data_IF_414301258170
#
_entry.id   IF_414301258170
#
_cell.length_a   1.000
_cell.length_b   1.000
_cell.length_c   1.000
_cell.angle_alpha   90.00
_cell.angle_beta   90.00
_cell.angle_gamma   90.00
#
_symmetry.space_group_name_H-M   'P 1'
#
loop_
_entity.id
_entity.type
_entity.pdbx_description
1 polymer ?
#
# COMPACT_ATOMS: atom_id res chain seq x y z
N UNK A 1 32.45 -0.59 -22.24
CA UNK A 1 30.75 -0.94 -21.67
C UNK A 1 31.18 0.24 -20.83
N UNK A 2 29.89 1.36 -21.18
CA UNK A 2 29.81 2.38 -20.54
C UNK A 2 29.22 2.27 -19.16
N UNK A 3 29.73 2.66 -18.08
CA UNK A 3 28.83 2.15 -16.45
C UNK A 3 28.54 2.82 -16.57
N UNK A 4 27.49 4.32 -16.92
CA UNK A 4 26.09 4.76 -16.99
C UNK A 4 25.41 4.33 -17.22
N UNK A 5 25.39 3.69 -18.31
CA UNK A 5 24.00 2.73 -18.98
C UNK A 5 23.91 1.27 -17.65
N UNK A 6 24.63 0.79 -16.91
CA UNK A 6 24.64 0.16 -15.89
C UNK A 6 23.65 0.87 -14.80
N UNK A 7 24.08 2.21 -14.52
CA UNK A 7 23.19 2.77 -13.33
C UNK A 7 22.01 2.78 -13.75
N UNK A 8 21.86 3.24 -15.00
CA UNK A 8 20.70 3.65 -15.53
C UNK A 8 19.54 2.37 -15.78
N UNK A 9 19.59 1.73 -15.70
CA UNK A 9 19.12 0.11 -15.14
C UNK A 9 18.98 0.17 -14.60
N UNK A 10 19.36 0.10 -13.48
CA UNK A 10 19.34 0.02 -11.79
C UNK A 10 18.28 0.66 -11.21
N UNK A 11 18.04 1.79 -11.69
CA UNK A 11 16.95 2.83 -11.18
C UNK A 11 15.81 2.68 -11.72
N UNK A 12 15.60 2.36 -12.76
CA UNK A 12 14.32 1.83 -13.73
C UNK A 12 13.63 0.44 -12.96
N UNK A 13 14.51 -0.22 -12.74
CA UNK A 13 13.89 -1.54 -11.95
C UNK A 13 13.68 -1.09 -11.09
N UNK A 14 14.61 -0.28 -9.65
CA UNK A 14 14.17 0.25 -8.54
C UNK A 14 12.63 0.97 -8.40
N UNK A 15 12.53 1.48 -9.08
CA UNK A 15 11.23 2.42 -9.50
C UNK A 15 9.45 1.44 -9.73
N UNK A 16 10.02 0.00 -10.57
CA UNK A 16 8.98 -0.55 -11.17
C UNK A 16 8.76 -0.78 -9.89
N UNK A 17 9.73 -1.27 -8.64
CA UNK A 17 9.07 -2.43 -7.66
C UNK A 17 8.67 -1.82 -6.57
N UNK A 18 9.00 -0.43 -6.52
CA UNK A 18 8.42 0.60 -5.65
C UNK A 18 7.53 1.08 -5.75
N UNK A 19 6.84 0.99 -7.35
CA UNK A 19 5.31 1.55 -7.65
C UNK A 19 4.84 -0.28 -7.28
N UNK A 20 4.87 -0.95 -7.75
CA UNK A 20 4.61 -2.17 -7.55
C UNK A 20 4.07 -2.34 -6.04
N UNK A 21 5.11 -2.18 -4.79
CA UNK A 21 4.52 -2.48 -3.42
C UNK A 21 3.55 -1.23 -3.46
N UNK A 22 3.52 0.14 -3.60
CA UNK A 22 2.76 0.62 -3.38
C UNK A 22 1.74 0.78 -4.16
N UNK A 23 1.81 -0.13 -5.02
CA UNK A 23 0.29 -0.21 -5.81
C UNK A 23 -0.54 -1.32 -5.15
N UNK A 24 0.49 -2.40 -4.64
CA UNK A 24 -0.44 -3.58 -4.19
C UNK A 24 -0.76 -3.35 -2.56
N UNK A 25 -0.27 -2.53 -1.91
CA UNK A 25 -0.81 -1.71 -0.49
C UNK A 25 -2.06 -1.02 -0.84
N UNK A 26 -2.41 0.07 -2.05
CA UNK A 26 -3.09 0.75 -2.44
C UNK A 26 -4.57 -0.13 -2.75
N UNK A 27 -4.31 -1.50 -3.44
CA UNK A 27 -5.19 -1.79 -3.93
C UNK A 27 -6.03 -2.49 -2.57
N UNK A 28 -5.55 -2.92 -1.08
CA UNK A 28 -6.25 -3.11 0.30
C UNK A 28 -7.28 -1.61 0.29
N UNK A 29 -6.71 -0.46 0.01
CA UNK A 29 -7.47 0.66 0.13
C UNK A 29 -8.58 0.95 -1.04
N UNK A 30 -8.41 0.55 -2.42
CA UNK A 30 -9.33 0.19 -2.95
C UNK A 30 -10.54 -0.78 -2.99
N UNK A 31 -9.95 -1.37 -2.49
CA UNK A 31 -11.39 -2.98 -1.73
C UNK A 31 -11.88 -2.26 -0.60
N UNK A 32 -11.20 -1.49 -0.03
CA UNK A 32 -12.14 -0.83 1.45
C UNK A 32 -13.34 0.47 0.94
N UNK A 33 -12.69 0.84 0.23
CA UNK A 33 -13.56 2.02 -0.58
C UNK A 33 -14.81 1.42 -1.51
N UNK A 34 -14.29 0.62 -2.20
CA UNK A 34 -15.44 -0.20 -2.94
C UNK A 34 -16.23 -0.98 -2.22
N UNK A 35 -16.19 -1.12 -1.11
CA UNK A 35 -17.11 -1.72 0.22
C UNK A 35 -17.92 -0.32 0.46
N UNK A 36 -16.89 0.48 0.38
CA UNK A 36 -18.26 1.84 1.41
C UNK A 36 -18.84 2.45 0.26
N UNK A 37 -18.39 2.50 -1.45
CA UNK A 37 -19.26 3.00 -2.17
C UNK A 37 -20.28 2.34 -2.93
N UNK A 38 -20.09 0.96 -2.24
CA UNK A 38 -21.64 0.30 -2.91
C UNK A 38 -22.76 0.10 -1.86
N UNK A 39 -22.53 1.29 -0.44
CA UNK A 39 -23.62 1.47 0.55
C UNK A 39 -23.64 2.87 0.60
N UNK A 40 -23.46 3.50 -0.39
CA UNK A 40 -23.60 4.67 -0.17
C UNK A 40 -24.85 4.95 -1.45
N UNK A 41 -25.73 5.64 -1.08
CA UNK A 41 -26.68 6.38 -2.17
C UNK A 41 -26.95 6.96 -2.76
N UNK A 42 -26.05 8.20 -2.64
CA UNK A 42 -25.11 8.84 -3.62
C UNK A 42 -23.91 10.16 -3.34
N UNK A 43 -23.16 9.80 -4.32
CA UNK A 43 -21.66 10.11 -4.11
C UNK A 43 -21.48 11.69 -4.23
N UNK A 44 -21.28 12.65 -2.92
CA UNK A 44 -21.18 14.00 -2.87
C UNK A 44 -19.48 14.47 -3.03
N UNK A 45 -19.41 14.78 -4.03
CA UNK A 45 -18.02 15.13 -4.87
C UNK A 45 -17.19 16.04 -4.10
N UNK A 46 -17.95 16.57 -3.21
CA UNK A 46 -17.41 17.74 -1.34
C UNK A 46 -16.49 16.71 -0.74
N UNK A 47 -18.08 15.69 -0.39
CA UNK A 47 -17.25 14.78 0.68
C UNK A 47 -16.45 13.76 0.15
N UNK A 48 -16.22 13.10 -0.63
CA UNK A 48 -15.34 12.63 -1.69
C UNK A 48 -14.12 13.11 -1.38
N UNK A 49 -13.90 14.40 -1.76
CA UNK A 49 -12.63 15.00 -1.81
C UNK A 49 -11.86 15.56 -0.71
N UNK A 50 -13.02 15.12 0.47
CA UNK A 50 -12.20 15.60 1.99
C UNK A 50 -12.04 14.31 2.46
N UNK A 51 -12.64 13.20 1.75
CA UNK A 51 -11.95 12.13 2.04
C UNK A 51 -10.68 11.77 1.31
N UNK A 52 -10.39 11.96 0.41
CA UNK A 52 -9.40 11.53 -0.19
C UNK A 52 -7.91 12.55 0.19
N UNK A 53 -8.35 13.69 0.87
CA UNK A 53 -7.66 14.31 1.72
C UNK A 53 -7.02 13.51 2.61
N UNK A 54 -7.87 13.54 3.64
CA UNK A 54 -7.94 13.09 5.00
C UNK A 54 -7.17 11.59 4.44
N UNK A 55 -7.70 10.74 3.45
CA UNK A 55 -6.89 9.67 3.44
C UNK A 55 -5.56 9.95 3.24
N UNK A 56 -5.21 10.62 1.99
CA UNK A 56 -4.06 11.35 1.71
C UNK A 56 -2.92 11.33 3.14
N UNK A 57 -3.01 12.20 3.68
CA UNK A 57 -2.51 12.63 4.46
C UNK A 57 -2.01 11.62 5.43
N UNK A 58 -2.88 10.94 6.09
CA UNK A 58 -3.15 9.49 6.91
C UNK A 58 -1.91 8.64 6.52
N UNK A 59 -1.88 8.03 5.19
CA UNK A 59 -0.78 7.54 4.23
C UNK A 59 0.55 8.44 4.28
N UNK A 60 0.49 9.47 3.98
CA UNK A 60 1.88 10.04 4.20
C UNK A 60 2.59 10.21 5.38
N UNK A 61 1.60 9.90 6.77
CA UNK A 61 1.98 10.05 7.63
C UNK A 61 2.19 8.69 8.20
N UNK A 62 1.96 7.73 7.70
CA UNK A 62 1.97 6.65 8.14
C UNK A 62 3.39 5.67 7.81
N UNK A 63 3.81 6.58 6.36
CA UNK A 63 4.39 5.70 5.49
C UNK A 63 5.99 7.02 6.20
N UNK A 64 5.72 7.71 6.29
CA UNK A 64 7.03 8.44 7.06
C UNK A 64 7.55 8.20 8.50
N UNK A 65 6.11 8.06 9.25
CA UNK A 65 6.38 7.04 9.95
C UNK A 65 7.38 5.55 10.40
N UNK A 66 6.98 4.78 9.10
CA UNK A 66 7.49 3.22 9.18
C UNK A 66 9.07 3.78 8.84
N UNK A 67 9.69 4.80 7.67
CA UNK A 67 10.63 5.21 7.19
C UNK A 67 11.13 5.30 8.10
N UNK A 68 11.17 6.60 9.89
CA UNK A 68 11.51 6.79 10.79
C UNK A 68 12.42 5.85 11.30
N UNK A 69 10.96 4.84 11.61
CA UNK A 69 11.10 3.52 12.48
C UNK A 69 12.41 2.86 12.02
N UNK A 70 12.16 2.82 10.81
CA UNK A 70 13.25 2.02 10.11
C UNK A 70 14.70 2.62 10.36
N UNK A 71 14.95 3.56 10.08
CA UNK A 71 15.88 4.39 10.62
C UNK A 71 16.74 4.15 12.03
N UNK A 72 15.39 4.19 12.83
CA UNK A 72 15.80 4.01 14.71
C UNK A 72 16.05 2.60 14.70
N UNK A 73 15.88 1.59 13.94
CA UNK A 73 15.84 0.19 14.54
C UNK A 73 17.85 -0.03 13.57
N UNK A 74 18.07 0.80 12.48
CA UNK A 74 19.07 0.70 11.59
C UNK A 74 20.20 1.57 13.06
N UNK A 75 19.95 2.05 13.56
CA UNK A 75 20.90 2.83 14.22
C UNK A 75 20.87 2.53 15.81
N UNK A 76 20.38 1.02 15.96
CA UNK A 76 20.62 0.48 17.17
C UNK A 76 21.74 -0.90 16.90
N UNK A 77 22.86 -0.99 16.24
CA UNK A 77 23.93 -1.80 16.27
C UNK A 77 23.31 -3.28 15.77
N UNK A 78 21.88 -3.99 15.73
CA UNK A 78 21.48 -5.21 15.24
C UNK A 78 21.75 -5.83 13.98
N UNK A 79 22.37 -4.79 13.02
CA UNK A 79 22.79 -5.17 11.78
C UNK A 79 24.18 -4.94 11.52
N UNK A 80 25.14 -6.09 12.36
CA UNK A 80 26.23 -6.63 11.83
C UNK A 80 26.54 -6.11 10.39
N UNK A 81 25.77 -7.36 9.74
CA UNK A 81 25.46 -7.43 7.81
C UNK A 81 24.59 -6.23 7.75
N UNK A 82 24.71 -5.48 7.67
CA UNK A 82 23.82 -4.26 6.76
C UNK A 82 22.74 -4.87 6.03
N UNK A 83 23.10 -4.78 4.91
CA UNK A 83 22.46 -4.83 4.07
C UNK A 83 21.54 -6.15 3.76
N UNK A 84 21.92 -7.70 4.25
CA UNK A 84 21.19 -8.86 4.19
C UNK A 84 19.89 -8.74 5.06
N UNK A 85 19.91 -8.67 6.35
CA UNK A 85 18.93 -8.61 7.27
C UNK A 85 17.77 -7.31 7.43
N UNK A 86 18.15 -6.34 6.58
CA UNK A 86 17.04 -5.12 6.21
C UNK A 86 16.19 -5.68 4.97
N UNK A 87 16.94 -6.71 3.82
CA UNK A 87 16.48 -7.30 2.86
C UNK A 87 15.07 -8.31 3.36
N UNK A 88 16.22 -9.12 4.33
CA UNK A 88 15.20 -10.25 4.69
C UNK A 88 14.34 -9.86 5.61
N UNK A 89 13.93 -8.49 6.41
CA UNK A 89 13.11 -8.11 6.83
C UNK A 89 12.00 -7.55 5.91
N UNK A 90 12.48 -6.72 5.18
CA UNK A 90 11.40 -6.42 4.00
C UNK A 90 10.66 -7.25 3.34
N UNK A 91 11.15 -8.12 3.07
CA UNK A 91 10.85 -9.70 1.87
C UNK A 91 9.40 -10.27 3.00
N UNK A 92 10.19 -10.47 4.21
CA UNK A 92 9.01 -11.11 5.57
C UNK A 92 8.13 -10.00 5.36
N UNK A 93 7.99 -8.78 5.74
CA UNK A 93 6.82 -8.03 5.44
C UNK A 93 6.46 -8.02 4.79
N UNK A 94 6.47 -7.83 3.03
CA UNK A 94 6.02 -7.90 2.07
C UNK A 94 4.50 -9.30 1.94
N UNK A 95 5.89 -10.73 2.40
CA UNK A 95 5.04 -12.14 2.12
C UNK A 95 3.91 -11.87 3.43
N UNK A 96 4.23 -11.11 4.88
CA UNK A 96 3.25 -11.09 5.69
C UNK A 96 2.03 -10.05 5.09
N UNK A 97 2.19 -9.51 4.59
CA UNK A 97 1.33 -8.13 4.21
C UNK A 97 0.30 -8.98 3.05
N UNK A 98 0.87 -9.53 2.25
CA UNK A 98 0.56 -10.86 0.94
C UNK A 98 -0.44 -11.79 1.79
N UNK A 99 -0.25 -12.40 3.05
CA UNK A 99 -0.95 -13.55 3.61
C UNK A 99 -1.90 -13.02 4.03
N UNK A 100 -2.25 -11.90 5.08
CA UNK A 100 -3.04 -10.83 5.36
C UNK A 100 -4.38 -10.78 4.00
N UNK A 101 -3.71 -10.06 2.39
CA UNK A 101 -4.84 -9.39 1.97
C UNK A 101 -5.22 -10.66 1.58
N UNK A 102 -4.63 -11.78 1.19
CA UNK A 102 -5.37 -12.65 1.01
C UNK A 102 -6.55 -13.62 2.41
N UNK A 103 -6.27 -13.42 3.42
CA UNK A 103 -6.77 -13.78 4.67
C UNK A 103 -8.30 -12.83 4.82
N UNK A 104 -7.87 -11.70 4.45
CA UNK A 104 -8.96 -10.76 4.00
C UNK A 104 -9.99 -11.38 2.66
N UNK A 105 -9.44 -11.71 1.51
CA UNK A 105 -10.54 -12.08 0.67
C UNK A 105 -11.10 -13.42 0.93
N UNK A 106 -10.42 -14.12 1.78
CA UNK A 106 -11.34 -15.43 1.86
C UNK A 106 -11.82 -15.62 2.83
N UNK A 107 -11.88 -14.59 3.61
CA UNK A 107 -12.71 -13.95 5.12
C UNK A 107 -13.99 -13.38 4.62
N UNK A 108 -14.52 -13.11 3.54
CA UNK A 108 -15.10 -12.48 3.11
C UNK A 108 -16.51 -11.65 3.73
N UNK A 109 -15.69 -10.53 4.81
CA UNK A 109 -16.49 -9.93 5.67
C UNK A 109 -18.20 -9.41 4.94
N UNK A 110 -18.89 -9.76 5.89
CA UNK A 110 -20.07 -9.72 5.45
C UNK A 110 -20.76 -8.11 5.78
N UNK A 111 -20.27 -7.53 4.69
CA UNK A 111 -21.14 -5.96 4.92
C UNK A 111 -22.53 -5.77 5.29
N UNK A 112 -22.37 -5.45 6.34
CA UNK A 112 -23.90 -5.12 6.57
C UNK A 112 -24.43 -4.07 5.92
N UNK A 113 -25.51 -4.70 5.14
CA UNK A 113 -26.29 -4.40 4.02
C UNK A 113 -26.63 -2.91 4.31
N UNK A 114 -26.39 -2.13 5.44
CA UNK A 114 -27.36 -0.86 5.82
C UNK A 114 -26.84 0.36 4.63
N UNK A 115 -28.34 0.12 4.03
CA UNK A 115 -27.92 1.59 2.96
C UNK A 115 -27.52 2.98 3.45
N UNK A 116 -26.49 3.70 3.43
CA UNK A 116 -25.96 4.80 3.95
C UNK A 116 -26.53 6.27 3.42
N UNK A 117 -26.96 7.07 3.49
CA UNK A 117 -27.72 8.07 2.91
C UNK A 117 -26.78 9.38 2.53
N UNK A 118 -25.54 9.02 3.63
CA UNK A 118 -24.19 9.94 2.88
C UNK A 118 -22.89 9.40 2.90
N UNK A 119 -21.61 9.52 2.66
CA UNK A 119 -20.71 8.63 3.20
C UNK A 119 -20.29 9.35 4.74
N UNK A 120 -20.23 8.61 5.63
CA UNK A 120 -19.48 8.65 7.30
C UNK A 120 -18.35 8.96 7.08
N UNK A 121 -17.58 10.03 7.57
CA UNK A 121 -16.14 10.34 7.31
C UNK A 121 -15.87 9.57 8.45
N UNK A 122 -16.12 9.64 9.98
CA UNK A 122 -16.51 8.56 10.84
C UNK A 122 -15.41 7.08 10.73
N UNK A 123 -16.11 6.67 9.54
CA UNK A 123 -16.05 4.89 9.01
C UNK A 123 -14.70 4.58 8.21
N UNK A 124 -14.83 5.88 7.31
CA UNK A 124 -13.90 6.19 6.47
C UNK A 124 -12.88 6.33 7.51
N UNK A 125 -12.72 7.09 8.03
CA UNK A 125 -11.23 6.99 9.00
C UNK A 125 -10.76 6.11 10.03
N UNK A 126 -12.05 5.42 10.39
CA UNK A 126 -12.20 4.27 11.19
C UNK A 126 -11.25 3.21 10.32
N UNK A 127 -11.67 3.19 9.17
CA UNK A 127 -11.41 1.89 8.15
C UNK A 127 -9.58 2.12 7.65
N UNK A 128 -9.40 3.39 7.28
CA UNK A 128 -8.11 4.31 7.08
C UNK A 128 -7.14 3.79 8.02
N UNK A 129 -7.23 3.78 9.17
CA UNK A 129 -6.75 3.94 10.34
C UNK A 129 -6.21 2.26 10.85
N UNK A 130 -7.03 1.91 10.12
CA UNK A 130 -6.74 0.04 9.82
C UNK A 130 -5.47 -0.35 8.77
N UNK A 131 -5.98 0.34 7.60
CA UNK A 131 -5.28 0.64 6.13
C UNK A 131 -3.86 0.37 6.41
N UNK A 132 -3.70 1.98 7.67
CA UNK A 132 -2.40 2.55 7.71
C UNK A 132 -1.51 1.44 8.25
N UNK A 133 -1.56 0.46 9.11
CA UNK A 133 -0.85 0.23 9.23
C UNK A 133 0.06 -1.05 8.33
N UNK A 134 -0.53 -0.98 7.23
CA UNK A 134 -0.51 -1.49 6.07
C UNK A 134 0.86 -1.17 5.19
N UNK A 135 1.17 0.56 5.53
CA UNK A 135 1.53 1.21 5.04
C UNK A 135 2.57 1.97 5.77
N UNK A 136 2.59 1.65 6.93
CA UNK A 136 3.53 1.94 8.05
C UNK A 136 4.66 0.99 7.92
N UNK A 137 4.30 -0.40 7.56
CA UNK A 137 4.99 -1.87 7.57
C UNK A 137 5.76 -1.50 6.24
N UNK A 138 4.87 -0.84 5.01
CA UNK A 138 5.60 -0.69 3.76
C UNK A 138 6.48 0.16 3.94
N UNK A 139 6.34 1.25 4.50
CA UNK A 139 7.12 2.30 4.82
C UNK A 139 8.46 1.82 5.73
N UNK A 140 8.61 1.07 6.41
CA UNK A 140 9.64 0.14 7.58
C UNK A 140 10.52 -0.84 6.25
N UNK A 141 9.68 -1.34 5.37
CA UNK A 141 10.41 -2.13 4.47
C UNK A 141 11.37 -1.36 3.17
N UNK A 142 10.78 -0.30 2.96
CA UNK A 142 11.15 0.69 1.94
C UNK A 142 12.08 1.56 2.78
N UNK A 143 12.17 1.69 4.23
CA UNK A 143 13.68 2.11 4.70
C UNK A 143 14.50 1.51 4.82
N UNK A 144 14.56 0.28 5.09
CA UNK A 144 15.42 -1.01 4.74
C UNK A 144 15.94 -1.17 2.93
N UNK A 145 15.10 -1.06 2.19
CA UNK A 145 15.64 -1.16 1.11
C UNK A 145 16.56 0.76 0.41
N UNK A 146 16.39 1.24 1.67
CA UNK A 146 17.30 2.24 1.08
C UNK A 146 16.61 2.82 0.00
N UNK A 147 15.45 3.26 -0.38
CA UNK A 147 14.82 3.96 -1.23
C UNK A 147 14.49 5.44 -1.17
N UNK A 148 14.28 6.04 -2.15
CA UNK A 148 14.39 7.85 -1.88
C UNK A 148 12.38 7.93 -1.74
N UNK A 149 12.72 8.28 -0.36
CA UNK A 149 11.84 8.52 0.71
C UNK A 149 10.62 9.20 0.00
N UNK A 150 11.71 10.87 -0.84
CA UNK A 150 10.21 11.79 -1.67
C UNK A 150 9.84 11.02 -2.54
N UNK A 151 10.29 10.89 -3.67
CA UNK A 151 9.45 10.11 -4.58
C UNK A 151 8.72 8.94 -4.03
N UNK A 152 8.68 8.01 -2.98
CA UNK A 152 7.61 7.34 -2.15
C UNK A 152 6.51 7.67 -2.19
N UNK A 153 7.14 9.18 -1.20
CA UNK A 153 5.45 10.24 -0.74
C UNK A 153 4.87 10.71 -2.10
N UNK A 154 5.60 11.16 -3.10
CA UNK A 154 4.83 11.74 -4.04
C UNK A 154 3.97 9.93 -4.36
N UNK A 155 4.26 9.02 -5.02
CA UNK A 155 3.94 7.92 -5.97
C UNK A 155 2.69 7.58 -4.90
N UNK A 156 2.71 7.16 -3.67
CA UNK A 156 2.16 7.11 -2.51
C UNK A 156 0.33 7.67 -2.69
N UNK A 157 0.71 9.54 -2.62
CA UNK A 157 -0.31 10.02 -2.83
C UNK A 157 -1.04 9.84 -4.34
N UNK A 158 -0.69 10.06 -5.22
CA UNK A 158 -1.39 10.19 -6.38
C UNK A 158 -1.58 8.34 -6.59
N UNK A 159 -1.22 7.75 -6.28
CA UNK A 159 -2.30 6.33 -6.06
C UNK A 159 -2.64 6.24 -5.38
N UNK A 160 -2.90 6.70 -4.07
CA UNK A 160 -4.12 6.77 -2.84
C UNK A 160 -5.15 7.91 -3.57
N UNK A 161 -5.02 8.73 -4.24
CA UNK A 161 -6.16 9.44 -4.61
C UNK A 161 -6.80 8.71 -5.56
N UNK A 162 -5.99 7.88 -6.70
CA UNK A 162 -6.99 7.14 -8.13
C UNK A 162 -7.47 6.29 -7.18
N UNK A 163 -6.65 5.49 -6.20
CA UNK A 163 -7.94 4.32 -5.94
C UNK A 163 -8.75 4.24 -5.29
N UNK A 164 -8.98 5.64 -4.03
CA UNK A 164 -10.08 5.94 -3.69
C UNK A 164 -11.50 6.48 -4.36
N UNK A 165 -11.24 7.10 -5.57
CA UNK A 165 -12.14 7.71 -6.36
C UNK A 165 -12.79 6.30 -6.92
N UNK A 166 -11.39 5.65 -7.94
CA UNK A 166 -11.64 4.61 -8.68
C UNK A 166 -12.52 3.35 -7.62
N UNK A 167 -11.91 3.35 -6.47
CA UNK A 167 -12.96 2.68 -5.49
C UNK A 167 -14.09 2.48 -4.94
N UNK A 168 -14.41 3.98 -4.76
CA UNK A 168 -15.93 4.29 -4.22
C UNK A 168 -16.61 4.39 -5.65
N UNK A 169 -16.23 5.13 -6.82
CA UNK A 169 -16.89 4.73 -7.99
C UNK A 169 -17.05 3.22 -8.38
N UNK A 170 -16.65 2.55 -8.86
CA UNK A 170 -16.53 1.53 -8.63
C UNK A 170 -17.94 0.19 -7.41
N UNK A 171 -17.45 0.88 -6.79
CA UNK A 171 -18.48 -0.08 -5.56
C UNK A 171 -20.12 0.80 -5.70
N UNK A 172 -20.14 2.08 -5.87
CA UNK A 172 -21.24 2.61 -6.21
C UNK A 172 -22.14 2.06 -7.60
N UNK A 173 -21.62 1.76 -8.58
CA UNK A 173 -21.31 1.19 -10.00
C UNK A 173 -22.11 -0.40 -9.87
N UNK A 174 -20.88 -0.88 -9.56
CA UNK A 174 -20.94 -2.46 -9.70
C UNK A 174 -21.05 -3.10 -8.52
N UNK A 175 -21.19 -2.57 -7.29
CA UNK A 175 -21.55 -3.05 -5.87
C UNK A 175 -20.27 -3.88 -5.52
N UNK A 176 -19.99 -4.92 -4.83
CA UNK A 176 -19.17 -5.55 -4.25
C UNK A 176 -17.94 -6.73 -5.32
N UNK A 177 -18.42 -6.75 -6.49
CA UNK A 177 -18.20 -7.88 -7.21
C UNK A 177 -16.55 -7.54 -7.51
N UNK A 178 -15.88 -6.56 -7.26
CA UNK A 178 -14.20 -6.55 -7.92
C UNK A 178 -13.33 -6.82 -6.44
N UNK A 179 -13.77 -6.11 -4.94
CA UNK A 179 -13.28 -6.58 -3.64
C UNK A 179 -12.36 -7.89 -3.25
N UNK A 180 -13.04 -8.62 -3.92
CA UNK A 180 -12.34 -10.13 -3.36
C UNK A 180 -11.02 -10.03 -4.38
N UNK A 181 -10.94 -9.89 -5.52
CA UNK A 181 -10.37 -9.99 -6.70
C UNK A 181 -9.30 -8.29 -6.56
N UNK A 182 -9.46 -7.47 -6.61
CA UNK A 182 -8.50 -6.22 -5.68
C UNK A 182 -7.53 -7.34 -4.61
N UNK A 183 -7.87 -7.71 -3.77
CA UNK A 183 -7.04 -8.38 -2.39
C UNK A 183 -6.43 -9.19 -2.66
N UNK A 184 -6.70 -10.23 -3.92
CA UNK A 184 -5.72 -11.20 -4.37
C UNK A 184 -4.78 -10.32 -5.20
N UNK A 185 -4.88 -9.32 -5.96
CA UNK A 185 -4.10 -8.66 -7.01
C UNK A 185 -2.93 -7.71 -6.12
N UNK A 186 -3.56 -7.88 -5.51
CA UNK A 186 -2.61 -6.84 -3.91
C UNK A 186 -1.88 -7.62 -3.84
N UNK A 187 -2.23 -9.10 -3.53
CA UNK A 187 -1.47 -9.75 -2.75
C UNK A 187 -0.01 -10.41 -3.96
N UNK A 188 -0.62 -10.44 -4.78
CA UNK A 188 0.29 -11.14 -5.67
C UNK A 188 1.46 -9.86 -6.34
N UNK A 189 0.80 -8.55 -6.06
CA UNK A 189 1.90 -7.75 -6.40
C UNK A 189 3.00 -7.90 -5.65
N UNK A 190 2.28 -7.65 -4.42
CA UNK A 190 3.09 -7.66 -2.56
C UNK A 190 4.18 -9.05 -2.86
N UNK A 191 3.95 -10.06 -2.98
CA UNK A 191 4.81 -11.57 -3.10
C UNK A 191 5.51 -11.32 -4.38
N UNK A 192 5.01 -10.36 -6.01
CA UNK A 192 6.03 -10.74 -7.13
C UNK A 192 7.16 -9.10 -6.25
N UNK A 193 6.79 -8.58 -5.54
CA UNK A 193 8.04 -7.23 -5.19
C UNK A 193 8.80 -8.09 -3.99
N UNK A 194 8.41 -9.43 -3.00
CA UNK A 194 9.14 -9.74 -2.33
C UNK A 194 10.32 -10.50 -2.63
N UNK A 195 9.81 -11.32 -3.91
CA UNK A 195 10.54 -12.28 -4.42
C UNK A 195 11.28 -11.62 -5.35
N UNK A 196 11.40 -10.32 -6.11
CA UNK A 196 12.39 -9.60 -6.63
C UNK A 196 13.27 -8.94 -5.99
N UNK A 197 12.97 -8.70 -4.49
CA UNK A 197 13.77 -8.36 -3.19
C UNK A 197 14.38 -9.45 -2.98
N UNK A 198 14.30 -10.34 -2.57
CA UNK A 198 15.23 -11.62 -2.57
C UNK A 198 15.92 -12.24 -3.70
N UNK A 199 15.60 -11.71 -4.85
CA UNK A 199 16.28 -12.51 -6.46
C UNK A 199 17.15 -11.65 -6.21
N UNK A 200 17.36 -10.44 -6.10
CA UNK A 200 18.62 -9.54 -6.53
C UNK A 200 19.56 -9.61 -5.99
N UNK A 201 19.14 -10.07 -4.52
CA UNK A 201 19.93 -10.36 -3.32
C UNK A 201 20.87 -11.24 -3.33
N UNK A 202 20.47 -12.39 -4.28
CA UNK A 202 21.41 -13.29 -3.81
C UNK A 202 21.76 -13.66 -5.64
N UNK A 203 21.43 -12.77 -6.74
CA UNK A 203 22.14 -12.54 -7.71
C UNK A 203 22.91 -11.36 -8.19
N UNK A 204 22.94 -10.61 -6.85
CA UNK A 204 24.67 -9.79 -6.88
C UNK A 204 25.62 -10.51 -5.96
#
# INVERSE_FOLDING_TARGET
RDPEMSRGLGDVYKRQENVLIIAGVSLDIFAAMECQGALVAKVDKKQLSVICALIAVWQLCALALGNYLSGLLYRNELAHDENFVGLVIAAVIFFGLGIRLIAKAIKNEWVNERREESLDVKKFLRMTAVTSIYTLLAGIAFGFLGTNVALMLIIIVCMTIAFVVLGVYTGYHLGFQHKTKAYVGGALLLWIAGIDVIVRHIMC
#
